data_IF_577811253517
#
_entry.id   IF_577811253517
#
_cell.length_a   1.000
_cell.length_b   1.000
_cell.length_c   1.000
_cell.angle_alpha   90.00
_cell.angle_beta   90.00
_cell.angle_gamma   90.00
#
_symmetry.space_group_name_H-M   'P 1'
#
loop_
_entity.id
_entity.type
_entity.pdbx_description
1 polymer ?
#
# COMPACT_ATOMS: atom_id res chain seq x y z
N UNK A 1 7.47 -9.14 12.05
CA UNK A 1 8.69 -8.70 11.69
C UNK A 1 9.26 -8.46 10.54
N UNK A 2 8.22 -8.21 9.35
CA UNK A 2 8.70 -8.38 7.69
C UNK A 2 7.92 -6.38 7.31
N UNK A 3 7.24 -5.77 8.42
CA UNK A 3 7.23 -4.06 8.15
C UNK A 3 7.89 -3.20 8.56
N UNK A 4 8.56 -3.94 9.50
CA UNK A 4 9.66 -2.81 9.36
C UNK A 4 10.90 -2.49 8.74
N UNK A 5 11.13 -3.42 7.82
CA UNK A 5 12.37 -3.94 7.19
C UNK A 5 11.73 -2.47 5.63
N UNK A 6 10.56 -2.37 5.55
CA UNK A 6 10.17 -1.79 3.99
C UNK A 6 10.21 0.25 4.84
N UNK A 7 10.26 0.47 6.10
CA UNK A 7 10.34 1.41 6.38
C UNK A 7 12.00 2.04 6.38
N UNK A 8 12.87 1.12 6.68
CA UNK A 8 14.32 1.29 7.14
C UNK A 8 14.92 1.97 5.61
N UNK A 9 13.99 1.11 4.32
CA UNK A 9 14.96 0.83 3.09
C UNK A 9 14.79 2.77 2.61
N UNK A 10 13.09 3.23 3.33
CA UNK A 10 13.05 4.25 2.79
C UNK A 10 13.14 6.06 3.68
N UNK A 11 13.71 5.07 5.05
CA UNK A 11 14.14 6.16 5.92
C UNK A 11 15.43 6.50 5.64
N UNK A 12 16.69 5.22 4.98
CA UNK A 12 18.26 5.49 5.11
C UNK A 12 18.41 6.83 3.88
N UNK A 13 17.68 6.63 3.07
CA UNK A 13 17.71 7.99 1.70
C UNK A 13 17.81 8.96 2.03
N UNK A 14 17.14 9.57 3.04
CA UNK A 14 16.85 10.75 3.41
C UNK A 14 18.21 11.44 4.31
N UNK A 15 18.76 10.52 5.07
CA UNK A 15 19.77 11.14 6.05
C UNK A 15 20.87 11.29 5.36
N UNK A 16 21.30 10.78 3.87
CA UNK A 16 22.59 11.39 3.19
C UNK A 16 22.70 13.01 2.84
N UNK A 17 21.66 13.42 3.37
CA UNK A 17 21.51 15.08 3.08
C UNK A 17 21.60 15.79 4.08
N UNK A 18 22.80 16.07 4.65
CA UNK A 18 23.28 17.12 6.08
C UNK A 18 24.74 16.95 5.60
N UNK A 19 25.49 17.75 4.65
CA UNK A 19 27.02 17.82 4.43
C UNK A 19 26.90 19.69 4.11
N UNK A 20 26.93 19.89 5.62
CA UNK A 20 28.50 21.32 6.06
C UNK A 20 27.68 22.65 5.48
N UNK A 21 27.57 23.28 5.98
CA UNK A 21 28.22 25.21 6.05
C UNK A 21 28.75 25.16 7.29
N UNK A 22 30.01 25.83 7.58
CA UNK A 22 30.15 26.52 8.53
C UNK A 22 30.39 27.96 9.03
N UNK A 23 29.21 28.57 9.35
CA UNK A 23 29.46 30.01 10.10
C UNK A 23 29.45 31.60 9.67
N UNK A 24 29.96 32.24 10.29
CA UNK A 24 29.58 32.59 12.21
C UNK A 24 28.21 33.45 12.25
N UNK A 25 27.99 33.44 13.84
CA UNK A 25 27.84 34.27 14.48
C UNK A 25 26.75 35.22 15.11
N UNK A 26 25.44 34.86 15.44
CA UNK A 26 25.06 35.58 17.04
C UNK A 26 23.94 35.36 17.35
N UNK A 27 24.10 35.05 18.77
CA UNK A 27 22.65 35.08 20.34
C UNK A 27 22.33 33.38 20.56
N UNK A 28 22.92 33.31 21.39
CA UNK A 28 21.71 31.61 22.20
C UNK A 28 20.47 32.22 22.87
N UNK A 29 19.60 30.86 22.55
CA UNK A 29 19.19 30.66 23.71
C UNK A 29 18.94 29.15 23.78
N UNK A 30 19.65 28.56 25.23
CA UNK A 30 19.17 27.18 25.97
C UNK A 30 18.98 26.16 25.14
N UNK A 31 20.26 25.72 24.89
CA UNK A 31 20.43 24.15 24.11
C UNK A 31 19.82 23.02 25.63
N UNK A 32 18.97 22.56 25.22
CA UNK A 32 18.24 21.36 25.82
C UNK A 32 18.51 20.36 25.52
N UNK A 33 20.04 19.61 25.25
CA UNK A 33 21.18 18.22 25.21
C UNK A 33 19.86 17.23 24.63
N UNK A 34 19.92 17.53 22.90
CA UNK A 34 19.76 16.76 22.05
C UNK A 34 20.17 15.62 22.31
N UNK A 35 19.76 14.38 22.87
CA UNK A 35 20.09 13.06 22.93
C UNK A 35 21.33 12.56 21.16
N UNK A 36 22.60 12.87 21.83
CA UNK A 36 23.57 12.74 20.43
C UNK A 36 23.26 10.64 20.45
N UNK A 37 22.39 10.55 19.82
CA UNK A 37 22.62 9.22 19.07
C UNK A 37 23.55 8.62 18.81
N UNK A 38 24.39 7.62 19.36
CA UNK A 38 25.61 7.35 18.76
C UNK A 38 24.90 6.36 17.91
N UNK A 39 24.33 6.67 16.53
CA UNK A 39 24.00 5.57 15.62
C UNK A 39 25.52 5.70 15.00
N UNK A 40 25.37 4.06 14.83
CA UNK A 40 27.01 3.92 13.91
C UNK A 40 26.53 4.30 12.56
N UNK A 41 26.31 5.20 11.50
CA UNK A 41 26.05 5.58 10.21
C UNK A 41 26.77 4.26 9.60
N UNK A 42 28.14 4.25 9.49
CA UNK A 42 28.99 3.11 8.92
C UNK A 42 28.14 2.07 8.99
N UNK A 43 28.18 1.54 10.48
CA UNK A 43 27.26 -0.11 10.73
C UNK A 43 26.24 0.05 10.00
N UNK A 44 25.05 0.58 9.82
CA UNK A 44 24.07 1.16 9.84
C UNK A 44 23.90 0.66 7.53
N UNK A 45 24.94 1.55 7.31
CA UNK A 45 25.61 1.57 6.06
C UNK A 45 25.92 0.34 5.40
N UNK A 46 26.69 -0.55 6.14
CA UNK A 46 27.41 -1.69 5.81
C UNK A 46 26.08 -2.84 6.17
N UNK A 47 25.04 -2.19 6.61
CA UNK A 47 23.87 -3.54 6.35
C UNK A 47 22.97 -2.86 5.75
N UNK A 48 23.06 -1.88 5.45
CA UNK A 48 22.25 -1.87 3.50
C UNK A 48 22.83 -2.34 2.43
N UNK A 49 24.01 -1.74 2.52
CA UNK A 49 24.78 -2.56 1.46
C UNK A 49 24.96 -4.22 1.56
N UNK A 50 25.20 -4.93 2.80
CA UNK A 50 24.61 -5.84 2.50
C UNK A 50 23.28 -6.90 1.83
N UNK A 51 22.50 -5.39 2.16
CA UNK A 51 20.70 -5.69 1.79
C UNK A 51 20.45 -5.69 0.29
N UNK A 52 21.44 -4.91 -0.14
CA UNK A 52 21.24 -4.98 -1.73
C UNK A 52 21.86 -5.36 -2.04
N UNK A 53 23.34 -6.25 -1.58
CA UNK A 53 23.93 -7.35 -2.61
C UNK A 53 22.70 -8.78 -2.73
N UNK A 54 22.40 -8.93 -1.34
CA UNK A 54 21.21 -9.80 -1.21
C UNK A 54 20.31 -9.72 -2.51
N UNK A 55 20.04 -8.33 -2.93
CA UNK A 55 18.39 -8.43 -3.52
C UNK A 55 18.72 -8.15 -4.55
N UNK A 56 20.22 -7.74 -5.12
CA UNK A 56 20.87 -8.13 -6.39
C UNK A 56 21.31 -9.87 -6.75
N UNK A 57 21.75 -10.36 -5.77
CA UNK A 57 21.80 -11.73 -6.20
C UNK A 57 20.44 -12.04 -6.47
N UNK A 58 19.49 -12.17 -5.59
CA UNK A 58 17.86 -12.83 -5.81
C UNK A 58 17.43 -12.28 -6.89
N UNK A 59 17.46 -11.04 -7.45
CA UNK A 59 16.57 -10.66 -8.83
C UNK A 59 17.14 -10.83 -9.63
N UNK A 60 18.95 -10.86 -9.99
CA UNK A 60 19.31 -10.66 -11.28
C UNK A 60 20.41 -12.32 -11.39
N UNK A 61 20.26 -12.75 -10.43
CA UNK A 61 20.53 -14.52 -10.53
C UNK A 61 22.70 -14.45 -10.34
N UNK A 62 22.51 -13.14 -10.07
CA UNK A 62 24.22 -12.82 -9.75
C UNK A 62 24.93 -13.90 -9.10
N UNK A 63 26.31 -14.30 -9.02
CA UNK A 63 27.27 -14.56 -8.19
C UNK A 63 27.27 -13.29 -7.03
N UNK A 64 27.43 -13.80 -5.92
CA UNK A 64 28.39 -13.17 -4.61
C UNK A 64 28.93 -11.85 -5.19
N UNK A 65 30.41 -12.26 -5.57
CA UNK A 65 31.26 -11.00 -6.67
C UNK A 65 30.61 -10.30 -7.03
N UNK A 66 30.02 -10.44 -8.51
CA UNK A 66 29.01 -9.62 -9.69
C UNK A 66 27.90 -8.85 -8.53
N UNK A 67 27.19 -9.30 -7.70
CA UNK A 67 26.21 -8.93 -7.19
C UNK A 67 27.09 -7.80 -6.30
N UNK A 68 27.85 -7.88 -5.73
CA UNK A 68 29.39 -6.90 -5.06
C UNK A 68 29.50 -5.52 -5.54
N UNK A 69 30.21 -5.56 -6.90
CA UNK A 69 30.31 -4.75 -7.89
C UNK A 69 29.09 -3.51 -8.20
N UNK A 70 28.08 -4.93 -8.64
CA UNK A 70 26.48 -3.79 -8.92
C UNK A 70 25.62 -3.16 -8.03
N UNK A 71 25.64 -4.08 -7.12
CA UNK A 71 25.40 -3.17 -5.39
C UNK A 71 26.36 -1.68 -5.65
N UNK A 72 27.36 -1.84 -5.41
CA UNK A 72 28.07 -0.44 -5.35
C UNK A 72 27.41 0.48 -6.22
N UNK A 73 27.75 -0.27 -7.66
CA UNK A 73 26.88 0.78 -8.63
C UNK A 73 25.94 1.29 -8.69
N UNK A 74 25.04 0.46 -7.90
CA UNK A 74 23.74 1.34 -7.68
C UNK A 74 23.37 2.00 -6.49
N UNK A 75 24.47 2.10 -5.13
CA UNK A 75 24.28 2.71 -4.38
C UNK A 75 25.32 4.14 -4.57
N UNK A 76 26.59 4.30 -5.12
CA UNK A 76 27.11 5.08 -5.98
C UNK A 76 25.89 5.95 -7.18
N UNK A 77 24.95 5.45 -7.61
CA UNK A 77 24.23 6.15 -8.37
C UNK A 77 22.74 6.67 -7.69
N UNK A 78 22.84 6.14 -6.80
CA UNK A 78 21.68 6.53 -6.13
C UNK A 78 20.17 6.53 -6.71
N UNK A 79 19.38 7.05 -5.73
CA UNK A 79 18.17 6.79 -6.78
C UNK A 79 17.20 8.40 -7.22
N UNK A 80 16.67 8.38 -7.82
CA UNK A 80 16.42 9.84 -8.23
C UNK A 80 15.42 10.78 -6.94
N UNK A 81 15.47 11.16 -6.46
CA UNK A 81 14.99 11.76 -5.54
C UNK A 81 13.64 12.56 -5.88
N UNK A 82 13.36 12.52 -7.17
CA UNK A 82 12.03 13.21 -7.49
C UNK A 82 10.91 11.79 -7.52
N UNK A 83 11.44 11.03 -8.04
CA UNK A 83 10.79 9.75 -7.91
C UNK A 83 10.84 8.78 -6.24
N UNK A 84 11.79 9.27 -5.37
CA UNK A 84 11.39 9.04 -4.28
C UNK A 84 10.57 9.86 -3.68
N UNK A 85 10.18 11.70 -3.84
CA UNK A 85 9.18 12.23 -3.40
C UNK A 85 7.78 11.95 -3.73
N UNK A 86 7.73 11.52 -5.06
CA UNK A 86 6.94 10.80 -5.75
C UNK A 86 5.74 9.55 -4.93
N UNK A 87 7.24 8.78 -4.79
CA UNK A 87 6.37 7.53 -3.84
C UNK A 87 6.11 7.86 -2.81
N UNK A 88 6.35 8.89 -1.68
CA UNK A 88 6.11 9.84 -0.33
C UNK A 88 4.91 9.87 -0.93
N UNK A 89 4.72 11.02 -1.90
CA UNK A 89 3.14 11.88 -2.22
C UNK A 89 2.36 11.16 -2.51
N UNK A 90 2.45 9.55 -3.30
CA UNK A 90 1.53 9.16 -3.65
C UNK A 90 0.73 8.09 -2.47
N UNK A 91 2.04 7.65 -1.21
CA UNK A 91 1.82 6.58 -0.08
C UNK A 91 1.08 7.69 0.72
N UNK A 92 1.38 9.29 1.14
CA UNK A 92 0.84 9.73 1.83
C UNK A 92 -0.67 10.33 1.49
N UNK A 93 -0.87 10.43 0.30
CA UNK A 93 -2.12 10.71 0.19
C UNK A 93 -3.14 9.68 -0.18
N UNK A 94 -2.39 8.42 -0.21
CA UNK A 94 -3.30 7.07 0.21
C UNK A 94 -3.69 7.72 1.59
N UNK A 95 -2.85 7.48 2.45
CA UNK A 95 -2.89 7.27 3.75
C UNK A 95 -4.35 8.31 4.11
N UNK A 96 -4.35 9.24 3.56
CA UNK A 96 -5.23 10.31 4.21
C UNK A 96 -6.28 10.47 3.33
N UNK A 97 -6.17 9.25 2.29
CA UNK A 97 -7.46 9.39 1.63
C UNK A 97 -8.63 7.65 1.53
N UNK A 98 -7.55 6.74 1.95
CA UNK A 98 -8.14 5.69 1.68
C UNK A 98 -9.30 5.23 2.24
N UNK A 99 -9.86 5.77 2.88
CA UNK A 99 -11.68 5.94 3.14
C UNK A 99 -12.23 6.10 2.41
N UNK A 100 -11.87 6.66 1.27
CA UNK A 100 -13.15 7.14 0.39
C UNK A 100 -12.75 5.91 -0.94
N UNK A 101 -11.80 5.32 -0.67
CA UNK A 101 -11.81 3.65 -1.67
C UNK A 101 -13.15 3.20 -2.16
N UNK A 102 -13.35 2.64 -3.12
CA UNK A 102 -14.56 2.41 -3.64
C UNK A 102 -14.71 0.75 -3.09
N UNK A 103 -13.60 0.11 -2.68
CA UNK A 103 -13.39 -1.46 -2.19
C UNK A 103 -13.89 -1.33 -0.62
N UNK A 104 -14.87 -0.99 0.31
CA UNK A 104 -15.01 -0.80 1.32
C UNK A 104 -14.09 0.60 2.31
N UNK A 105 -13.49 1.16 1.63
CA UNK A 105 -12.48 2.07 1.91
C UNK A 105 -12.74 2.87 3.28
N UNK A 106 -14.41 3.15 3.97
CA UNK A 106 -14.52 3.78 4.93
C UNK A 106 -14.47 2.69 5.96
N UNK A 107 -14.23 1.36 6.29
CA UNK A 107 -14.69 0.34 6.93
C UNK A 107 -12.83 -0.04 7.24
N UNK A 108 -12.12 0.33 6.72
CA UNK A 108 -10.38 0.31 6.51
C UNK A 108 -10.11 1.03 8.18
N UNK A 109 -9.03 -0.05 8.09
CA UNK A 109 -7.61 0.30 10.00
C UNK A 109 -7.12 1.12 9.00
N UNK A 110 -6.11 2.40 9.37
CA UNK A 110 -4.95 2.22 8.82
C UNK A 110 -3.88 1.53 8.40
N UNK A 111 -3.46 0.06 9.53
CA UNK A 111 -2.76 -0.66 8.94
C UNK A 111 -3.22 -1.76 8.39
N UNK A 112 -4.89 -1.68 7.61
CA UNK A 112 -5.10 -2.11 6.86
C UNK A 112 -5.05 -1.67 5.23
N UNK A 113 -5.25 -0.23 5.25
CA UNK A 113 -4.54 0.74 3.75
C UNK A 113 -3.69 0.46 3.93
N UNK A 114 -2.01 0.53 5.10
CA UNK A 114 -0.91 0.34 4.76
C UNK A 114 -0.50 -0.98 4.08
N UNK A 115 -1.25 -1.93 4.41
CA UNK A 115 -1.27 -3.13 3.83
C UNK A 115 -1.59 -3.21 2.33
N UNK A 116 -3.18 -2.69 2.22
CA UNK A 116 -3.31 -3.07 0.50
C UNK A 116 -2.17 -2.04 -0.28
N UNK A 117 -1.83 -0.73 0.35
CA UNK A 117 -0.85 -0.09 -1.11
C UNK A 117 0.63 -0.39 -0.86
N UNK A 118 1.23 -0.96 0.48
CA UNK A 118 2.63 -1.93 0.26
C UNK A 118 2.62 -3.10 -0.56
N UNK A 119 1.38 -3.61 -0.53
CA UNK A 119 0.94 -4.89 -1.33
C UNK A 119 0.87 -4.36 -3.24
N UNK A 120 0.36 -3.08 -3.55
CA UNK A 120 0.12 -3.19 -4.73
C UNK A 120 1.19 -2.73 -5.08
N UNK A 121 2.15 -2.15 -4.65
CA UNK A 121 3.36 -1.50 -4.86
C UNK A 121 4.36 -2.99 -5.03
N UNK A 122 4.32 -3.70 -4.37
CA UNK A 122 5.34 -4.81 -4.70
C UNK A 122 4.76 -5.99 -5.51
N UNK A 123 3.14 -6.00 -6.11
CA UNK A 123 3.00 -7.03 -7.13
C UNK A 123 3.31 -6.35 -8.74
N UNK A 124 2.82 -4.94 -8.87
CA UNK A 124 2.79 -3.86 -10.07
C UNK A 124 3.68 -2.88 -9.80
N UNK A 125 4.63 -2.68 -8.84
CA UNK A 125 5.21 -1.87 -8.87
C UNK A 125 5.57 -0.34 -8.13
N UNK A 126 5.69 0.66 -8.60
CA UNK A 126 5.60 2.07 -8.04
C UNK A 126 4.77 3.07 -9.01
N UNK A 127 5.35 3.07 -10.10
CA UNK A 127 4.79 3.48 -11.10
C UNK A 127 3.64 3.28 -11.67
N UNK A 128 3.59 1.90 -11.91
CA UNK A 128 2.18 0.93 -12.22
C UNK A 128 0.93 1.54 -10.88
N UNK A 129 1.27 1.24 -9.80
CA UNK A 129 0.34 1.59 -8.43
C UNK A 129 -0.30 3.47 -8.78
N UNK A 130 0.84 3.75 -9.13
CA UNK A 130 0.65 5.11 -8.97
C UNK A 130 -0.31 5.35 -10.09
N UNK A 131 -0.23 4.64 -11.17
CA UNK A 131 -1.18 5.13 -12.53
C UNK A 131 -2.69 4.66 -12.00
N UNK A 132 -2.94 3.63 -11.03
CA UNK A 132 -3.89 2.64 -11.04
C UNK A 132 -5.10 3.52 -9.76
N UNK A 133 -4.07 4.15 -8.95
CA UNK A 133 -4.62 4.76 -7.68
C UNK A 133 -5.39 6.32 -8.52
N UNK A 134 -4.56 6.90 -9.41
CA UNK A 134 -4.92 8.06 -10.11
C UNK A 134 -6.05 8.34 -11.07
N UNK A 135 -6.08 7.15 -11.77
CA UNK A 135 -6.63 6.40 -12.62
C UNK A 135 -8.07 5.72 -12.80
N UNK A 136 -7.99 5.17 -11.47
CA UNK A 136 -9.07 4.56 -10.29
C UNK A 136 -10.62 5.42 -10.86
N UNK A 137 -11.56 4.55 -11.60
CA UNK A 137 -12.68 4.98 -11.68
C UNK A 137 -13.65 4.01 -12.27
N UNK A 138 -15.05 4.72 -11.22
CA UNK A 138 -15.85 3.59 -11.60
C UNK A 138 -16.48 3.02 -12.45
N UNK A 139 -16.06 1.95 -13.06
CA UNK A 139 -16.75 2.18 -14.91
C UNK A 139 -15.63 1.59 -15.68
N UNK A 140 -15.78 1.33 -16.75
CA UNK A 140 -14.64 1.87 -17.70
C UNK A 140 -13.37 0.97 -17.75
N UNK A 141 -12.77 0.69 -16.62
CA UNK A 141 -11.73 -0.21 -16.16
C UNK A 141 -11.57 -1.69 -17.34
N UNK A 142 -10.32 -1.76 -17.54
CA UNK A 142 -9.82 -2.83 -18.10
C UNK A 142 -9.83 -3.94 -16.40
N UNK A 143 -10.33 -4.88 -17.13
CA UNK A 143 -10.17 -6.50 -16.53
C UNK A 143 -8.64 -6.50 -15.23
N UNK A 144 -7.69 -6.33 -15.92
CA UNK A 144 -6.44 -6.64 -15.70
C UNK A 144 -5.99 -5.52 -14.25
N UNK A 145 -6.96 -4.07 -14.71
CA UNK A 145 -6.52 -2.85 -13.97
C UNK A 145 -7.47 -3.23 -12.33
N UNK A 146 -9.05 -3.27 -12.97
CA UNK A 146 -9.94 -3.73 -11.79
C UNK A 146 -9.06 -4.71 -11.01
N UNK A 147 -8.77 -5.82 -11.28
CA UNK A 147 -7.99 -7.02 -10.67
C UNK A 147 -6.99 -6.20 -10.02
N UNK A 148 -5.58 -5.43 -10.55
CA UNK A 148 -4.62 -4.94 -9.51
C UNK A 148 -5.40 -4.19 -8.15
N UNK A 149 -6.80 -3.50 -8.79
CA UNK A 149 -6.73 -2.77 -7.33
C UNK A 149 -7.37 -3.38 -6.65
N UNK A 150 -8.56 -4.45 -6.62
CA UNK A 150 -9.21 -5.41 -5.51
C UNK A 150 -8.54 -6.31 -4.84
N UNK A 151 -7.67 -7.13 -5.62
CA UNK A 151 -7.12 -8.40 -4.83
C UNK A 151 -6.12 -7.58 -4.28
N UNK A 152 -5.55 -6.74 -3.94
CA UNK A 152 -4.31 -6.15 -2.81
C UNK A 152 -5.40 -5.95 -1.46
N UNK A 153 -6.49 -5.46 -1.48
CA UNK A 153 -7.73 -5.39 -0.58
C UNK A 153 -7.80 -6.49 0.03
N UNK A 154 -8.31 -7.74 -0.62
CA UNK A 154 -9.04 -8.96 -0.17
C UNK A 154 -7.46 -9.63 0.88
N UNK A 155 -6.50 -9.33 0.02
CA UNK A 155 -5.27 -9.89 0.71
C UNK A 155 -5.28 -9.41 2.03
N UNK A 156 -5.51 -8.18 2.66
CA UNK A 156 -5.49 -7.26 3.59
C UNK A 156 -6.47 -7.38 4.38
N UNK A 157 -7.74 -7.13 4.10
CA UNK A 157 -8.96 -6.98 4.84
C UNK A 157 -10.04 -8.54 4.75
N UNK A 158 -10.55 -8.40 5.82
CA UNK A 158 -11.91 -9.73 5.74
C UNK A 158 -13.32 -9.04 4.77
N UNK A 159 -13.13 -8.98 3.45
CA UNK A 159 -13.85 -8.29 2.55
C UNK A 159 -15.36 -8.76 2.72
N UNK A 160 -15.53 -9.68 3.25
CA UNK A 160 -16.77 -10.65 3.33
C UNK A 160 -17.62 -9.68 5.14
N UNK A 161 -16.94 -10.04 5.99
CA UNK A 161 -17.17 -9.22 7.66
C UNK A 161 -17.64 -7.80 7.02
N UNK A 162 -16.67 -6.65 6.12
CA UNK A 162 -16.43 -5.34 6.08
C UNK A 162 -17.73 -5.16 5.16
N UNK A 163 -18.60 -6.41 4.38
CA UNK A 163 -19.32 -5.74 3.06
C UNK A 163 -20.88 -6.13 4.15
N UNK A 164 -20.73 -7.13 5.53
CA UNK A 164 -21.44 -7.69 6.15
C UNK A 164 -21.87 -5.95 7.09
N UNK A 165 -20.36 -5.95 7.54
CA UNK A 165 -20.74 -3.98 8.52
C UNK A 165 -21.34 -2.68 7.33
N UNK A 166 -20.89 -3.44 6.09
CA UNK A 166 -21.28 -2.16 5.24
C UNK A 166 -22.71 -2.19 5.21
N UNK A 167 -23.82 -3.49 4.98
CA UNK A 167 -24.67 -3.30 4.85
C UNK A 167 -25.79 -3.10 6.22
N UNK A 168 -25.35 -3.33 7.71
CA UNK A 168 -25.87 -2.94 8.79
C UNK A 168 -25.86 -1.42 8.60
N UNK A 169 -24.72 -0.61 8.29
CA UNK A 169 -24.47 0.51 8.58
C UNK A 169 -25.60 1.24 7.43
N UNK A 170 -25.94 0.41 6.34
CA UNK A 170 -26.46 1.14 5.14
C UNK A 170 -28.58 1.20 5.34
N UNK A 171 -28.50 0.11 6.97
CA UNK A 171 -29.48 -0.08 7.30
C UNK A 171 -30.18 -1.21 6.40
N UNK A 172 -29.82 -1.84 5.23
CA UNK A 172 -30.30 -3.26 5.00
C UNK A 172 -31.16 -3.69 5.60
N UNK A 173 -32.64 -3.77 5.07
CA UNK A 173 -33.94 -4.38 5.74
C UNK A 173 -33.79 -6.05 6.31
N UNK A 174 -32.63 -6.71 5.39
CA UNK A 174 -32.94 -8.55 5.50
C UNK A 174 -31.76 -8.43 6.60
N UNK A 175 -31.86 -9.45 7.09
CA UNK A 175 -30.68 -10.26 7.90
C UNK A 175 -29.46 -10.32 7.03
N UNK A 176 -28.42 -9.17 7.35
CA UNK A 176 -26.51 -9.90 6.67
C UNK A 176 -26.54 -11.06 6.35
N UNK A 177 -26.52 -12.11 7.10
CA UNK A 177 -25.92 -13.47 7.55
C UNK A 177 -26.73 -14.20 7.02
N UNK A 178 -28.02 -14.04 7.01
CA UNK A 178 -28.92 -14.84 5.93
C UNK A 178 -28.46 -14.28 4.32
N UNK A 179 -29.00 -12.90 3.82
CA UNK A 179 -28.07 -12.61 2.58
C UNK A 179 -27.25 -13.15 2.21
N UNK A 180 -25.94 -13.26 2.71
CA UNK A 180 -24.33 -13.87 2.64
C UNK A 180 -24.27 -15.18 2.64
N UNK A 181 -25.43 -15.39 2.89
CA UNK A 181 -24.90 -17.18 2.93
C UNK A 181 -24.73 -17.90 1.63
N UNK A 182 -23.77 -18.49 2.25
CA UNK A 182 -23.03 -19.08 1.05
C UNK A 182 -22.26 -18.14 0.17
N UNK A 183 -21.91 -16.73 0.41
CA UNK A 183 -21.28 -16.14 -0.39
C UNK A 183 -19.58 -16.29 0.49
N UNK A 184 -18.73 -16.14 -0.60
CA UNK A 184 -17.45 -15.91 -0.10
C UNK A 184 -16.71 -15.16 -0.58
N UNK A 185 -15.46 -14.86 0.17
CA UNK A 185 -14.43 -13.48 -0.18
C UNK A 185 -13.97 -13.34 -1.74
N UNK A 186 -14.18 -14.18 -2.34
CA UNK A 186 -13.88 -14.06 -4.15
C UNK A 186 -14.91 -13.58 -4.55
N UNK A 187 -16.24 -13.90 -4.16
CA UNK A 187 -17.77 -13.60 -4.91
C UNK A 187 -17.55 -11.78 -4.68
N UNK A 188 -17.36 -11.51 -3.08
CA UNK A 188 -17.14 -10.05 -2.82
C UNK A 188 -16.31 -9.17 -3.57
N UNK A 189 -15.20 -9.75 -4.29
CA UNK A 189 -14.01 -9.43 -4.72
C UNK A 189 -14.36 -9.12 -6.16
N UNK A 190 -15.26 -10.35 -7.05
CA UNK A 190 -16.20 -10.20 -8.27
C UNK A 190 -16.65 -9.18 -8.15
N UNK A 191 -17.57 -8.76 -6.74
CA UNK A 191 -18.46 -7.63 -6.65
C UNK A 191 -18.01 -6.61 -7.16
N UNK A 192 -17.00 -6.07 -6.78
CA UNK A 192 -16.21 -4.51 -6.48
C UNK A 192 -14.99 -4.86 -8.37
N UNK A 193 -14.90 -5.83 -8.82
CA UNK A 193 -13.94 -5.87 -10.04
C UNK A 193 -15.43 -5.61 -11.10
N UNK A 194 -16.61 -6.07 -10.95
CA UNK A 194 -17.43 -5.46 -11.43
C UNK A 194 -18.12 -4.01 -11.40
N UNK A 195 -18.09 -3.41 -10.41
CA UNK A 195 -18.03 -2.14 -9.66
C UNK A 195 -16.90 -1.23 -10.98
N UNK A 196 -15.58 -1.66 -10.93
CA UNK A 196 -15.01 -1.29 -11.56
C UNK A 196 -15.05 -0.94 -13.05
N UNK A 197 -14.88 -2.33 -13.63
CA UNK A 197 -15.59 -2.46 -15.49
C UNK A 197 -16.57 -1.93 -15.83
N UNK A 198 -17.72 -1.88 -14.92
CA UNK A 198 -18.88 -2.03 -15.34
C UNK A 198 -20.31 -0.76 -13.86
N UNK A 199 -19.26 -0.54 -14.05
CA UNK A 199 -20.25 0.80 -12.52
C UNK A 199 -20.90 -0.21 -11.84
N UNK A 200 -21.51 1.16 -11.35
CA UNK A 200 -22.92 0.71 -10.03
C UNK A 200 -23.92 -0.55 -10.59
N UNK A 201 -24.09 -0.52 -11.85
CA UNK A 201 -24.96 -1.47 -12.19
C UNK A 201 -24.41 -2.31 -12.39
N UNK A 202 -23.29 -3.05 -12.58
CA UNK A 202 -22.35 -4.02 -13.00
C UNK A 202 -22.42 -4.60 -11.35
N UNK A 203 -22.07 -3.70 -10.60
CA UNK A 203 -21.95 -4.56 -9.20
C UNK A 203 -23.22 -5.07 -8.70
N UNK A 204 -24.30 -4.05 -8.92
CA UNK A 204 -25.74 -4.76 -8.08
C UNK A 204 -25.99 -6.06 -9.23
N UNK A 205 -25.46 -6.23 -10.32
CA UNK A 205 -25.68 -7.38 -11.12
C UNK A 205 -25.16 -8.50 -10.45
N UNK A 206 -23.87 -8.26 -10.58
CA UNK A 206 -23.26 -9.27 -9.70
C UNK A 206 -23.57 -9.94 -7.72
N UNK A 207 -24.03 -8.93 -7.40
CA UNK A 207 -24.24 -8.97 -5.92
C UNK A 207 -25.51 -9.65 -6.37
N UNK A 208 -26.35 -9.88 -7.44
CA UNK A 208 -28.06 -9.84 -7.37
C UNK A 208 -27.67 -11.55 -7.86
N UNK A 209 -26.69 -11.99 -8.10
CA UNK A 209 -26.80 -13.37 -8.97
C UNK A 209 -26.31 -14.01 -7.30
N UNK A 210 -25.78 -13.38 -6.59
CA UNK A 210 -24.68 -14.89 -5.24
C UNK A 210 -25.70 -14.19 -4.25
N UNK A 211 -26.59 -13.04 -4.05
CA UNK A 211 -27.18 -13.16 -2.84
C UNK A 211 -28.60 -13.97 -2.79
N UNK A 212 -29.16 -14.71 -1.34
CA UNK A 212 -30.32 -15.25 -1.27
C UNK A 212 -31.36 -14.12 -0.83
N UNK A 213 -32.41 -13.29 -2.09
CA UNK A 213 -32.87 -12.44 -1.84
C UNK A 213 -34.76 -13.10 -1.08
N UNK A 214 -34.29 -14.39 -0.75
CA UNK A 214 -35.49 -14.91 0.03
C UNK A 214 -35.64 -14.73 1.71
N UNK A 215 -34.40 -14.24 1.87
CA UNK A 215 -34.13 -13.71 3.25
C UNK A 215 -35.31 -12.88 3.62
N UNK A 216 -35.83 -13.24 4.82
CA UNK A 216 -36.73 -12.20 5.52
C UNK A 216 -36.04 -10.94 6.06
N UNK A 217 -37.09 -9.59 6.10
CA UNK A 217 -36.96 -8.44 6.85
C UNK A 217 -36.39 -9.00 8.24
N UNK A 218 -35.08 -8.30 8.96
CA UNK A 218 -35.16 -8.54 10.06
C UNK A 218 -35.99 -8.00 10.71
N UNK A 219 -37.22 -8.37 11.83
CA UNK A 219 -37.99 -7.75 12.89
C UNK A 219 -37.52 -6.46 13.82
#
# INVERSE_FOLDING_TARGET
>A
MRTRLVLLIVACIVAGACSDDAGPERAAPTTTAVPTSTYDVDEAMDGVREDVVRLVMERDGLDRAAAEVRADELMERGVDTEVVDQQFSLFANWMDNHQSHPVLGRHWTEDEAECAVVTMIQVEGIGRTGALMNGASVGGMAVADALSLVQPVGYCTDLLALMKTDMVDLGVPQDPDCLLAGVGEEDVAKWFVALFMHGREGFNAAMGEDLDLTCPAGS
#
